data_IF_890017641087
#
_entry.id   IF_890017641087
#
_cell.length_a   1.000
_cell.length_b   1.000
_cell.length_c   1.000
_cell.angle_alpha   90.00
_cell.angle_beta   90.00
_cell.angle_gamma   90.00
#
_symmetry.space_group_name_H-M   'P 1'
#
loop_
_entity.id
_entity.type
_entity.pdbx_description
1 polymer ?
#
# COMPACT_ATOMS: atom_id res chain seq x y z
N UNK A 1 21.27 20.12 3.81
CA UNK A 1 20.22 18.91 4.25
C UNK A 1 19.21 18.59 2.92
N UNK A 2 18.93 17.45 2.67
CA UNK A 2 18.19 17.15 1.31
C UNK A 2 16.99 17.92 1.23
N UNK A 3 16.08 18.72 0.79
CA UNK A 3 15.04 19.11 0.73
C UNK A 3 13.80 18.69 -0.02
N UNK A 4 13.16 17.67 0.70
CA UNK A 4 12.43 16.86 -0.07
C UNK A 4 10.81 17.18 -0.63
N UNK A 5 10.74 17.36 -2.19
CA UNK A 5 9.48 17.76 -2.39
C UNK A 5 8.14 16.85 -2.35
N UNK A 6 8.23 15.94 -2.39
CA UNK A 6 7.16 15.27 -2.16
C UNK A 6 7.20 14.14 -1.10
N UNK A 7 5.99 13.69 -0.52
CA UNK A 7 5.87 12.30 -0.05
C UNK A 7 5.25 11.72 -0.58
N UNK A 8 5.01 10.24 -1.28
CA UNK A 8 4.52 9.38 -1.46
C UNK A 8 4.21 8.29 -1.24
N UNK A 9 2.53 7.72 -0.98
CA UNK A 9 2.30 6.05 -0.73
C UNK A 9 2.87 5.47 -1.95
N UNK A 10 2.96 4.10 -1.46
CA UNK A 10 3.63 3.05 -2.56
C UNK A 10 2.46 2.73 -3.96
N UNK A 11 1.59 3.57 -3.87
CA UNK A 11 0.61 3.45 -5.56
C UNK A 11 0.87 4.81 -5.93
N UNK A 12 1.43 5.28 -5.92
CA UNK A 12 1.25 6.72 -6.32
C UNK A 12 2.06 7.24 -7.68
N UNK A 13 2.99 6.48 -7.75
CA UNK A 13 3.62 6.06 -9.09
C UNK A 13 2.85 5.66 -10.01
N UNK A 14 2.26 4.51 -9.70
CA UNK A 14 1.54 3.70 -10.63
C UNK A 14 0.51 4.76 -10.90
N UNK A 15 -0.22 5.45 -10.10
CA UNK A 15 -1.52 6.43 -10.33
C UNK A 15 -0.97 7.22 -11.68
N UNK A 16 -0.03 7.62 -10.92
CA UNK A 16 0.74 8.93 -11.74
C UNK A 16 1.29 8.60 -13.37
N UNK A 17 1.62 7.63 -13.51
CA UNK A 17 2.72 6.65 -14.44
C UNK A 17 1.24 5.97 -15.63
N UNK A 18 0.36 5.80 -15.02
CA UNK A 18 -1.36 5.16 -15.82
C UNK A 18 -2.35 6.22 -15.95
N UNK A 19 -2.30 7.59 -15.28
CA UNK A 19 -3.10 8.67 -15.42
C UNK A 19 -4.21 7.92 -14.29
N UNK A 20 -4.34 7.22 -14.23
CA UNK A 20 -5.60 6.10 -13.51
C UNK A 20 -5.58 6.03 -12.18
N UNK A 21 -7.16 7.02 -11.70
CA UNK A 21 -7.87 6.32 -10.18
C UNK A 21 -8.49 5.28 -10.28
N UNK A 22 -8.69 4.37 -9.80
CA UNK A 22 -9.30 3.68 -10.03
C UNK A 22 -9.90 3.14 -8.01
N UNK A 23 -11.78 3.48 -8.21
CA UNK A 23 -12.14 2.67 -6.66
C UNK A 23 -11.60 3.93 -5.73
N UNK A 24 -11.32 4.54 -5.17
CA UNK A 24 -10.50 5.33 -4.55
C UNK A 24 -10.24 6.59 -4.81
N UNK A 25 -10.42 7.81 -4.17
CA UNK A 25 -9.40 9.17 -3.91
C UNK A 25 -8.51 9.34 -3.93
N UNK A 26 -7.45 10.04 -3.92
CA UNK A 26 -6.14 10.73 -4.09
C UNK A 26 -5.95 11.77 -3.54
N UNK A 27 -5.92 12.18 -2.29
CA UNK A 27 -5.15 13.53 -2.21
C UNK A 27 -4.12 14.12 -1.65
N UNK A 28 -3.99 15.20 -2.07
CA UNK A 28 -2.54 16.19 -2.04
C UNK A 28 -2.81 17.14 -0.64
N UNK A 29 -2.14 17.49 0.44
CA UNK A 29 -1.87 18.21 0.99
C UNK A 29 -0.55 18.91 0.91
N UNK A 30 0.00 20.36 1.49
CA UNK A 30 1.45 20.82 1.62
C UNK A 30 1.60 20.63 3.60
N UNK A 31 2.44 20.12 3.37
CA UNK A 31 3.06 19.92 5.30
C UNK A 31 3.38 21.50 6.00
N UNK A 32 2.61 22.04 6.83
CA UNK A 32 2.70 23.28 7.18
C UNK A 32 4.09 23.33 7.68
N UNK A 33 4.44 24.57 7.40
CA UNK A 33 6.02 24.60 7.44
C UNK A 33 6.79 24.44 6.52
N UNK A 34 6.97 23.59 5.59
CA UNK A 34 7.95 23.09 4.72
C UNK A 34 7.28 23.21 3.48
N UNK A 35 8.11 22.97 2.33
CA UNK A 35 7.90 22.81 0.76
C UNK A 35 7.03 21.65 0.63
N UNK A 36 7.19 20.76 1.63
CA UNK A 36 6.69 19.03 1.12
C UNK A 36 5.09 19.04 0.57
N UNK A 37 4.99 18.59 -0.15
CA UNK A 37 3.71 17.96 -0.82
C UNK A 37 3.37 16.91 -0.50
N UNK A 38 2.37 15.90 0.28
CA UNK A 38 2.08 14.74 0.79
C UNK A 38 1.02 14.46 0.01
N UNK A 39 1.31 13.29 -1.08
CA UNK A 39 0.22 12.97 -1.91
C UNK A 39 -0.09 11.61 -1.42
N UNK A 40 -1.33 10.96 -1.06
CA UNK A 40 -1.94 9.89 -0.57
C UNK A 40 -3.00 9.40 -1.28
N UNK A 41 -3.46 7.85 -1.15
CA UNK A 41 -4.54 7.41 -1.57
C UNK A 41 -5.58 6.84 -0.51
N UNK A 42 -6.69 8.16 -0.60
CA UNK A 42 -7.48 7.80 0.57
C UNK A 42 -8.40 6.79 0.38
N UNK A 43 -7.96 5.47 0.73
CA UNK A 43 -8.55 4.46 0.66
C UNK A 43 -9.05 3.41 2.21
N UNK A 44 -10.38 2.93 2.31
CA UNK A 44 -10.75 2.22 3.41
C UNK A 44 -10.51 0.76 3.41
N UNK A 45 -9.87 0.51 3.97
CA UNK A 45 -9.07 -0.90 3.60
C UNK A 45 -10.08 -2.14 4.75
N UNK A 46 -10.46 -2.48 3.87
CA UNK A 46 -11.19 -3.82 4.59
C UNK A 46 -10.43 -4.99 4.22
N UNK A 47 -9.84 -5.59 5.41
CA UNK A 47 -8.63 -6.42 5.82
C UNK A 47 -9.60 -7.93 5.86
N UNK A 48 -9.75 -8.72 4.64
CA UNK A 48 -10.46 -9.69 4.69
C UNK A 48 -8.99 -10.72 5.17
N UNK A 49 -8.00 -11.67 6.16
CA UNK A 49 -7.28 -11.88 6.76
C UNK A 49 -7.56 -13.28 6.27
N UNK A 50 -8.63 -13.69 5.77
CA UNK A 50 -9.01 -15.63 4.93
C UNK A 50 -8.60 -14.91 4.01
N UNK A 51 -8.21 -14.10 3.00
CA UNK A 51 -7.99 -14.34 1.20
C UNK A 51 -6.80 -15.44 1.34
N UNK A 52 -6.65 -16.15 0.39
CA UNK A 52 -5.66 -16.36 -0.09
C UNK A 52 -3.86 -15.38 -0.66
N UNK A 53 -4.04 -14.19 -0.71
CA UNK A 53 -2.82 -12.96 -0.33
C UNK A 53 -2.55 -13.10 0.83
N UNK A 54 -3.18 -12.73 1.95
CA UNK A 54 -2.70 -12.75 3.06
C UNK A 54 -2.44 -13.83 3.76
N UNK A 55 -3.06 -15.05 3.56
CA UNK A 55 -2.39 -16.72 4.05
C UNK A 55 -1.09 -16.92 3.39
N UNK A 56 -1.16 -16.27 1.98
CA UNK A 56 0.30 -16.46 1.76
C UNK A 56 1.56 -15.50 1.89
N UNK A 57 1.34 -14.25 2.20
CA UNK A 57 2.26 -13.42 2.94
C UNK A 57 2.40 -14.27 4.42
N UNK A 58 1.68 -14.56 4.89
CA UNK A 58 1.88 -15.23 6.75
C UNK A 58 2.63 -16.10 6.34
N UNK A 59 2.56 -16.99 5.57
CA UNK A 59 3.32 -18.50 5.14
C UNK A 59 4.76 -17.97 5.18
N UNK A 60 4.52 -16.81 3.90
CA UNK A 60 6.24 -16.26 3.06
C UNK A 60 7.04 -15.61 4.68
N UNK A 61 6.23 -15.76 5.34
CA UNK A 61 7.05 -14.42 6.46
C UNK A 61 7.40 -15.54 7.79
N UNK A 62 7.20 -17.42 7.88
CA UNK A 62 7.16 -17.65 8.56
C UNK A 62 5.84 -18.01 9.58
N UNK A 63 4.81 -16.88 9.46
CA UNK A 63 3.35 -16.87 10.63
C UNK A 63 2.81 -18.80 10.47
N UNK A 64 2.10 -18.63 11.44
CA UNK A 64 1.68 -19.99 11.27
C UNK A 64 0.33 -19.83 11.27
N UNK A 65 -0.68 -20.66 10.07
CA UNK A 65 -1.97 -20.46 9.84
C UNK A 65 -3.24 -20.30 10.66
N UNK A 66 -2.63 -20.53 11.81
CA UNK A 66 -3.75 -20.90 12.92
C UNK A 66 -3.65 -18.95 13.54
N UNK A 67 -2.61 -18.20 13.25
CA UNK A 67 -2.24 -17.37 14.25
C UNK A 67 -3.19 -16.24 14.03
N UNK A 68 -3.51 -15.95 15.29
CA UNK A 68 -4.44 -14.55 15.39
C UNK A 68 -4.23 -13.19 14.11
N UNK A 69 -4.70 -12.86 13.86
CA UNK A 69 -5.40 -11.53 12.84
C UNK A 69 -3.75 -10.83 13.12
N UNK A 70 -2.84 -10.12 12.91
CA UNK A 70 -1.50 -9.34 13.25
C UNK A 70 -2.47 -7.99 12.50
N UNK A 71 -2.71 -7.12 12.79
CA UNK A 71 -3.00 -5.97 11.78
C UNK A 71 -1.60 -5.38 11.72
N UNK A 72 -0.39 -5.47 12.13
CA UNK A 72 0.67 -4.77 12.19
C UNK A 72 0.99 -4.68 10.90
N UNK A 73 1.25 -3.18 10.70
CA UNK A 73 2.42 -2.89 8.94
C UNK A 73 3.49 -2.29 9.36
N UNK A 74 4.34 -2.85 8.22
CA UNK A 74 5.59 -2.66 8.44
C UNK A 74 5.86 -1.56 7.27
N UNK A 75 6.33 -0.42 6.79
CA UNK A 75 6.71 1.10 6.01
C UNK A 75 7.96 0.54 5.85
N UNK A 76 8.61 0.38 4.64
CA UNK A 76 9.72 1.44 4.40
C UNK A 76 9.82 2.72 4.06
N UNK A 77 10.81 3.32 3.96
CA UNK A 77 11.38 4.71 3.89
C UNK A 77 11.88 4.91 2.90
N UNK A 78 12.02 6.04 1.72
CA UNK A 78 13.23 5.43 0.61
C UNK A 78 12.91 7.01 -0.59
N UNK A 79 14.18 7.76 -0.32
CA UNK A 79 14.21 8.60 -0.95
C UNK A 79 14.75 8.34 -2.11
N UNK A 80 14.21 9.29 -3.09
CA UNK A 80 14.49 8.89 -4.77
C UNK A 80 14.61 10.55 -5.50
N UNK A 81 15.52 10.52 -6.14
CA UNK A 81 15.11 11.70 -7.29
C UNK A 81 14.53 11.13 -8.71
N UNK A 82 13.40 12.40 -9.35
CA UNK A 82 13.23 11.70 -9.78
C UNK A 82 13.03 12.78 -11.59
N UNK A 83 13.74 12.21 -12.53
CA UNK A 83 13.78 13.24 -13.66
C UNK A 83 14.76 14.28 -13.28
N UNK A 84 15.97 14.27 -12.64
CA UNK A 84 16.95 14.21 -12.18
C UNK A 84 16.70 15.91 -11.36
N UNK A 85 15.06 16.14 -11.07
CA UNK A 85 14.83 17.66 -10.20
C UNK A 85 14.20 17.15 -8.91
N UNK A 86 13.24 15.99 -8.96
CA UNK A 86 12.06 16.13 -8.41
C UNK A 86 12.63 14.92 -7.12
N UNK A 87 12.95 15.38 -6.00
CA UNK A 87 13.38 14.83 -4.59
C UNK A 87 12.16 13.96 -4.10
N UNK A 88 11.46 13.16 -3.96
CA UNK A 88 10.67 11.98 -3.64
C UNK A 88 10.98 11.19 -2.65
N UNK A 89 10.07 11.44 -1.18
CA UNK A 89 10.07 10.38 0.07
C UNK A 89 8.89 9.36 -0.47
N UNK A 90 9.28 8.05 -0.27
CA UNK A 90 8.14 6.91 -0.46
C UNK A 90 8.27 6.24 0.91
N UNK A 91 6.77 6.61 1.70
CA UNK A 91 6.59 5.80 2.58
C UNK A 91 5.65 4.37 1.94
N UNK A 92 6.15 3.89 1.93
CA UNK A 92 5.13 2.59 1.53
C UNK A 92 5.28 1.01 2.31
N UNK A 93 4.22 0.40 2.19
CA UNK A 93 4.07 -0.60 3.15
C UNK A 93 4.86 -1.74 2.26
N UNK A 94 5.60 -2.60 2.95
CA UNK A 94 6.18 -3.52 2.37
C UNK A 94 5.59 -5.09 2.91
N UNK A 95 5.68 -6.18 2.45
CA UNK A 95 5.00 -7.37 2.27
C UNK A 95 5.61 -8.04 3.21
N UNK A 96 7.29 -7.92 3.53
CA UNK A 96 8.23 -8.39 4.71
C UNK A 96 9.42 -7.85 4.47
N UNK A 97 10.37 -8.08 5.28
CA UNK A 97 11.80 -8.04 5.22
C UNK A 97 12.63 -9.24 5.15
N UNK A 98 13.51 -9.45 4.35
CA UNK A 98 14.44 -10.44 4.29
C UNK A 98 15.56 -10.84 5.48
N UNK A 99 16.36 -11.33 5.34
CA UNK A 99 17.60 -11.66 6.36
C UNK A 99 18.44 -10.36 6.23
N UNK A 100 19.02 -9.97 5.07
CA UNK A 100 19.80 -8.64 5.19
C UNK A 100 18.83 -7.26 5.68
N UNK A 101 17.55 -7.17 6.22
CA UNK A 101 16.86 -6.32 6.17
C UNK A 101 16.52 -5.54 5.25
N UNK A 102 16.64 -6.14 3.91
CA UNK A 102 15.96 -5.42 2.38
C UNK A 102 14.04 -5.85 2.72
N UNK A 103 13.54 -4.48 2.36
CA UNK A 103 11.60 -5.04 1.64
C UNK A 103 12.00 -6.01 0.94
N UNK A 104 10.72 -6.92 0.78
CA UNK A 104 10.16 -7.83 0.05
C UNK A 104 8.75 -7.76 -0.44
N UNK A 105 8.56 -8.06 -1.37
CA UNK A 105 7.05 -8.03 -2.02
C UNK A 105 6.84 -9.14 -2.38
N UNK A 106 5.32 -9.49 -1.93
CA UNK A 106 5.10 -10.89 -1.87
C UNK A 106 3.88 -10.91 -2.58
N UNK A 107 3.57 -11.70 -3.40
CA UNK A 107 2.10 -12.11 -4.49
C UNK A 107 1.71 -13.26 -4.79
N UNK A 108 0.30 -13.63 -4.60
CA UNK A 108 -0.05 -15.02 -4.72
C UNK A 108 -1.32 -14.56 -6.02
N UNK A 109 -1.03 -14.29 -6.82
CA UNK A 109 -1.83 -13.98 -8.04
C UNK A 109 -1.53 -14.27 -9.58
N UNK A 110 -2.14 -14.40 -10.71
CA UNK A 110 -1.69 -14.58 -12.46
C UNK A 110 -0.55 -13.59 -12.62
N UNK A 111 1.22 -13.48 -12.96
CA UNK A 111 1.65 -12.58 -13.18
C UNK A 111 1.21 -11.90 -14.56
N UNK A 112 0.51 -12.59 -15.31
CA UNK A 112 -0.06 -11.13 -16.48
C UNK A 112 -1.07 -10.26 -15.71
N UNK A 113 -1.45 -10.21 -14.62
CA UNK A 113 -2.40 -9.26 -13.96
C UNK A 113 -1.85 -8.20 -13.18
N UNK A 114 -0.58 -8.04 -13.20
CA UNK A 114 0.09 -7.48 -12.03
C UNK A 114 1.01 -6.08 -13.07
N UNK A 115 0.97 -5.93 -14.12
CA UNK A 115 1.07 -5.06 -15.00
C UNK A 115 2.16 -3.82 -14.82
N UNK A 116 1.83 -2.64 -14.98
CA UNK A 116 2.92 -1.61 -14.03
C UNK A 116 2.86 -1.56 -12.36
N UNK A 117 1.68 -2.14 -12.15
CA UNK A 117 1.06 -1.89 -10.48
C UNK A 117 2.53 -2.50 -9.82
N UNK A 118 2.68 -3.37 -9.55
CA UNK A 118 3.65 -4.49 -8.83
C UNK A 118 4.74 -4.09 -9.07
N UNK A 119 5.20 -3.72 -10.36
CA UNK A 119 6.71 -2.92 -10.82
C UNK A 119 6.88 -1.82 -9.79
N UNK A 120 5.65 -0.49 -10.13
CA UNK A 120 5.64 0.47 -9.40
C UNK A 120 5.69 0.51 -7.77
N UNK A 121 4.72 -1.03 -7.03
CA UNK A 121 4.53 -0.98 -5.57
C UNK A 121 6.09 -1.46 -5.30
N UNK A 122 6.86 -2.11 -6.10
CA UNK A 122 8.58 -2.53 -5.94
C UNK A 122 9.10 -1.42 -5.89
N UNK A 123 9.03 -0.55 -6.64
CA UNK A 123 10.19 0.49 -6.56
C UNK A 123 9.67 1.50 -5.63
N UNK A 124 8.61 1.69 -5.43
CA UNK A 124 8.18 2.62 -4.23
C UNK A 124 8.34 2.31 -2.90
N UNK A 125 8.48 0.73 -2.58
CA UNK A 125 8.58 0.37 -1.34
C UNK A 125 10.36 0.18 -0.98
N UNK A 126 11.16 0.01 -2.28
CA UNK A 126 12.51 -0.31 -2.48
C UNK A 126 12.66 -1.78 -2.46
N UNK A 127 11.96 -2.55 -3.06
CA UNK A 127 12.12 -3.82 -2.80
C UNK A 127 12.42 -4.40 -4.26
N UNK A 128 13.88 -5.23 -3.73
CA UNK A 128 14.72 -5.90 -5.44
C UNK A 128 13.74 -7.08 -5.62
N UNK A 129 13.02 -7.94 -4.36
CA UNK A 129 12.36 -9.06 -4.65
C UNK A 129 11.06 -9.41 -4.75
N UNK A 130 10.59 -9.90 -5.39
CA UNK A 130 9.24 -10.50 -5.27
C UNK A 130 8.90 -11.93 -5.18
N UNK A 131 8.30 -12.54 -3.59
CA UNK A 131 7.99 -14.03 -3.70
C UNK A 131 6.62 -14.30 -4.16
N UNK A 132 6.60 -14.79 -5.65
CA UNK A 132 5.78 -14.96 -6.20
C UNK A 132 4.84 -16.44 -5.75
N UNK A 133 3.61 -16.56 -5.46
CA UNK A 133 3.06 -17.80 -5.33
C UNK A 133 2.34 -18.07 -6.42
N UNK A 134 2.33 -18.95 -7.24
CA UNK A 134 1.32 -19.32 -8.10
C UNK A 134 0.66 -20.43 -7.62
N UNK A 135 -1.21 -20.48 -8.00
CA UNK A 135 -2.29 -21.12 -7.10
C UNK A 135 -3.12 -21.92 -8.64
N UNK A 136 -3.51 -22.70 -8.35
CA UNK A 136 -4.70 -23.95 -8.97
C UNK A 136 -5.90 -23.82 -8.18
N UNK A 137 -6.88 -22.94 -8.51
CA UNK A 137 -8.37 -22.79 -7.61
C UNK A 137 -8.00 -22.66 -6.45
N UNK A 138 -7.89 -23.27 -5.32
CA UNK A 138 -7.02 -23.63 -3.81
C UNK A 138 -5.98 -24.16 -3.03
N UNK A 139 -5.06 -24.29 -4.34
CA UNK A 139 -3.89 -24.98 -3.34
C UNK A 139 -2.70 -24.45 -4.05
N UNK A 140 -1.95 -23.54 -3.43
CA UNK A 140 -0.51 -22.94 -3.65
C UNK A 140 0.52 -23.93 -5.01
N UNK A 141 0.78 -24.18 -5.92
CA UNK A 141 1.34 -24.81 -6.30
C UNK A 141 3.00 -24.67 -6.61
N UNK A 142 3.30 -23.46 -6.59
CA UNK A 142 4.74 -23.00 -6.40
C UNK A 142 5.07 -21.63 -5.71
N UNK A 143 6.12 -21.37 -5.40
CA UNK A 143 6.60 -19.98 -4.86
C UNK A 143 8.03 -20.19 -5.79
N UNK A 144 7.90 -18.84 -6.19
CA UNK A 144 9.03 -18.24 -7.24
C UNK A 144 9.75 -16.65 -6.29
N UNK A 145 11.00 -16.72 -6.26
CA UNK A 145 11.85 -15.10 -5.97
C UNK A 145 12.17 -14.89 -7.36
N UNK A 146 11.50 -13.69 -7.41
CA UNK A 146 11.44 -12.77 -8.54
C UNK A 146 12.49 -11.42 -8.75
N UNK A 147 13.19 -11.17 -9.38
CA UNK A 147 13.93 -9.58 -9.15
C UNK A 147 13.39 -8.46 -9.73
N UNK A 148 13.28 -7.35 -9.68
CA UNK A 148 12.67 -6.50 -9.44
C UNK A 148 12.43 -5.83 -11.18
N UNK A 149 13.69 -6.33 -12.06
CA UNK A 149 14.03 -6.22 -13.04
C UNK A 149 13.06 -7.25 -14.17
N UNK A 150 13.22 -8.55 -13.64
CA UNK A 150 12.42 -9.47 -14.31
C UNK A 150 10.84 -9.18 -14.21
N UNK A 151 10.19 -8.38 -13.26
CA UNK A 151 8.90 -7.97 -12.78
C UNK A 151 8.90 -6.94 -13.74
N UNK A 152 9.90 -5.68 -13.92
CA UNK A 152 9.32 -4.83 -14.86
C UNK A 152 9.67 -4.88 -16.16
N UNK A 153 10.02 -5.82 -16.79
CA UNK A 153 10.53 -6.57 -18.24
C UNK A 153 9.21 -7.46 -18.21
N UNK A 154 8.19 -8.30 -17.47
CA UNK A 154 7.08 -8.83 -17.27
C UNK A 154 5.73 -7.94 -17.74
N UNK A 155 5.96 -6.43 -16.95
CA UNK A 155 4.47 -5.82 -16.78
C UNK A 155 5.19 -5.12 -17.44
N UNK A 156 6.19 -4.21 -18.08
CA UNK A 156 6.12 -3.30 -18.84
C UNK A 156 7.64 -3.87 -20.23
N UNK A 157 6.64 -4.94 -21.00
CA UNK A 157 7.87 -5.34 -21.87
C UNK A 157 8.11 -4.27 -23.27
N UNK A 158 7.64 -3.22 -23.33
CA UNK A 158 7.92 -2.34 -24.65
C UNK A 158 8.37 -0.92 -24.00
N UNK A 159 9.78 -0.94 -24.42
CA UNK A 159 10.57 0.54 -24.51
C UNK A 159 9.56 1.80 -24.60
N UNK A 160 9.06 1.90 -26.17
CA UNK A 160 8.16 2.83 -25.86
C UNK A 160 7.03 3.10 -24.92
N UNK A 161 6.15 2.00 -24.38
CA UNK A 161 5.22 2.37 -23.22
C UNK A 161 5.82 2.97 -21.61
N UNK A 162 7.45 2.02 -21.58
CA UNK A 162 8.22 2.98 -20.22
C UNK A 162 8.04 3.85 -20.62
N UNK A 163 8.65 4.35 -21.74
CA UNK A 163 8.91 6.56 -22.23
C UNK A 163 7.88 6.87 -21.68
N UNK A 164 6.95 6.15 -22.21
CA UNK A 164 5.21 6.67 -21.88
C UNK A 164 4.95 7.14 -20.35
N UNK A 165 5.23 6.08 -19.39
CA UNK A 165 5.14 6.09 -18.17
C UNK A 165 5.77 7.03 -17.48
N UNK A 166 7.08 7.26 -17.60
CA UNK A 166 8.10 8.16 -17.38
C UNK A 166 7.43 9.60 -17.85
N UNK A 167 6.82 9.78 -19.01
CA UNK A 167 6.70 11.38 -19.47
C UNK A 167 5.39 11.60 -18.57
N UNK A 168 4.58 10.55 -18.64
CA UNK A 168 3.36 10.84 -17.31
C UNK A 168 3.67 11.25 -15.95
N UNK A 169 4.60 10.32 -15.40
CA UNK A 169 5.02 10.65 -14.32
C UNK A 169 5.95 11.88 -14.09
N UNK A 170 6.86 12.76 -15.03
CA UNK A 170 7.00 13.76 -14.90
C UNK A 170 6.20 14.84 -15.38
N UNK A 171 5.44 14.81 -15.83
CA UNK A 171 4.13 15.95 -16.22
C UNK A 171 3.40 15.63 -14.75
N UNK A 172 3.07 14.64 -14.48
CA UNK A 172 2.36 14.57 -13.31
C UNK A 172 2.72 15.46 -11.84
N UNK A 173 4.08 15.37 -12.13
CA UNK A 173 4.78 16.23 -10.50
C UNK A 173 5.41 17.63 -10.95
N UNK A 174 5.41 17.75 -12.34
CA UNK A 174 5.91 18.90 -12.58
C UNK A 174 3.54 19.82 -12.27
N UNK A 175 2.59 19.22 -12.96
CA UNK A 175 1.18 19.99 -12.33
C UNK A 175 1.36 20.21 -10.59
N UNK A 176 1.89 19.19 -10.01
CA UNK A 176 1.82 19.37 -8.59
C UNK A 176 3.08 20.24 -7.95
N UNK A 177 4.20 20.51 -9.01
CA UNK A 177 5.28 21.91 -8.02
C UNK A 177 4.25 23.19 -8.72
N UNK A 178 3.58 23.29 -9.72
CA UNK A 178 2.72 24.38 -10.56
C UNK A 178 1.89 24.64 -9.20
N UNK A 179 1.30 23.77 -8.16
CA UNK A 179 0.30 24.11 -7.78
C UNK A 179 0.81 24.53 -6.60
N UNK A 180 1.66 23.76 -5.94
CA UNK A 180 2.62 24.44 -4.80
C UNK A 180 2.76 25.82 -5.31
N UNK A 181 3.99 26.58 -6.07
CA UNK A 181 4.00 27.44 -6.77
C UNK A 181 3.02 28.78 -6.40
N UNK A 182 1.69 28.07 -7.06
CA UNK A 182 0.35 29.24 -7.38
C UNK A 182 -0.29 29.04 -5.92
N UNK A 183 0.15 28.89 -4.45
CA UNK A 183 -0.46 28.82 -3.62
C UNK A 183 -1.62 27.82 -3.61
N UNK A 184 -1.76 26.80 -4.19
CA UNK A 184 -3.33 25.79 -4.29
C UNK A 184 -3.22 25.25 -2.65
N UNK A 185 -2.14 25.27 -2.27
CA UNK A 185 -2.23 24.21 -0.90
C UNK A 185 -2.08 25.00 0.69
N UNK A 186 -1.77 26.29 -0.04
CA UNK A 186 -1.84 27.04 1.56
C UNK A 186 -2.88 26.82 2.35
N UNK A 187 -2.44 27.66 3.61
CA UNK A 187 -3.72 27.58 4.54
C UNK A 187 -4.25 26.18 5.12
N UNK A 188 -3.40 24.94 4.86
CA UNK A 188 -3.95 24.00 4.84
C UNK A 188 -4.75 23.52 3.99
N UNK A 189 -4.93 24.02 2.96
CA UNK A 189 -5.79 23.41 1.70
C UNK A 189 -5.52 22.15 1.31
N UNK A 190 -6.75 20.87 1.21
CA UNK A 190 -6.71 19.21 0.61
C UNK A 190 -7.01 19.59 -0.58
N UNK A 191 -6.49 19.34 -1.40
CA UNK A 191 -7.03 18.88 -2.54
C UNK A 191 -6.61 17.49 -2.99
N UNK A 192 -7.86 17.27 -4.03
CA UNK A 192 -8.33 16.14 -4.36
C UNK A 192 -7.78 15.90 -5.67
N UNK A 193 -7.69 14.75 -6.84
CA UNK A 193 -6.44 14.29 -7.77
C UNK A 193 -7.51 13.60 -8.48
N UNK A 194 -7.81 14.11 -10.10
CA UNK A 194 -8.14 13.54 -11.42
C UNK A 194 -7.43 13.41 -12.19
N UNK A 195 -7.99 12.88 -13.38
CA UNK A 195 -7.28 12.75 -14.26
C UNK A 195 -7.99 13.33 -15.52
N UNK A 196 -8.41 14.67 -16.70
CA UNK A 196 -8.75 15.01 -17.55
C UNK A 196 -7.85 14.86 -18.99
N UNK A 197 -8.89 14.21 -19.30
CA UNK A 197 -7.83 14.10 -20.78
C UNK A 197 -6.25 13.35 -20.86
N UNK A 198 -6.35 12.46 -19.85
CA UNK A 198 -4.72 12.72 -19.65
C UNK A 198 -3.83 13.35 -18.37
N UNK A 199 -4.54 14.72 -18.61
CA UNK A 199 -3.67 15.82 -17.60
C UNK A 199 -4.10 15.43 -15.96
N UNK A 200 -3.50 15.76 -14.95
CA UNK A 200 -3.42 15.28 -13.88
C UNK A 200 -4.33 17.34 -13.66
N UNK A 201 -5.37 16.72 -12.56
CA UNK A 201 -6.41 17.92 -12.44
C UNK A 201 -6.26 17.98 -10.79
N UNK A 202 -6.58 18.93 -10.21
CA UNK A 202 -6.55 19.15 -8.96
C UNK A 202 -7.62 20.01 -8.45
N UNK A 203 -8.79 19.48 -7.32
CA UNK A 203 -9.99 20.28 -6.81
C UNK A 203 -10.02 20.15 -5.40
N UNK A 204 -10.28 21.32 -4.71
CA UNK A 204 -10.59 21.71 -3.70
C UNK A 204 -11.41 20.55 -2.62
N UNK A 205 -10.68 19.68 -1.83
CA UNK A 205 -11.36 18.74 -1.04
C UNK A 205 -11.98 19.37 0.04
N UNK A 206 -12.88 19.01 0.82
CA UNK A 206 -13.65 19.23 2.10
C UNK A 206 -13.74 18.25 2.78
N UNK A 207 -12.88 17.90 4.17
CA UNK A 207 -12.57 16.90 5.11
C UNK A 207 -14.20 17.02 6.29
N UNK A 208 -14.95 18.44 6.17
CA UNK A 208 -15.85 18.50 6.95
C UNK A 208 -16.64 18.44 5.75
N UNK A 209 -18.14 17.94 6.68
CA UNK A 209 -19.14 18.14 6.43
C UNK A 209 -19.59 19.37 5.79
N UNK A 210 -20.57 19.39 4.70
CA UNK A 210 -21.44 20.69 4.68
C UNK A 210 -21.66 21.99 5.40
N UNK A 211 -21.50 23.14 5.15
CA UNK A 211 -21.72 23.92 6.91
C UNK A 211 -23.24 23.98 7.29
N UNK A 212 -24.16 23.17 6.47
CA UNK A 212 -25.66 23.21 6.87
C UNK A 212 -25.48 21.76 7.41
N UNK A 213 -24.76 20.57 7.47
CA UNK A 213 -24.95 20.12 8.34
C UNK A 213 -23.99 20.09 9.81
N UNK A 214 -22.75 20.94 9.71
CA UNK A 214 -22.30 21.30 10.85
C UNK A 214 -23.08 22.00 11.67
N UNK A 215 -24.00 23.02 11.09
CA UNK A 215 -24.97 24.19 11.55
C UNK A 215 -26.13 23.30 12.53
N UNK A 216 -26.79 22.53 11.46
CA UNK A 216 -27.36 21.10 12.05
C UNK A 216 -26.81 20.55 13.34
N UNK A 217 -25.99 20.17 13.68
CA UNK A 217 -25.18 19.63 14.47
C UNK A 217 -25.67 20.18 15.41
N UNK A 218 -24.66 21.63 15.32
CA UNK A 218 -24.13 22.94 16.24
C UNK A 218 -25.91 23.35 17.00
N UNK A 219 -26.89 23.14 16.22
CA UNK A 219 -28.20 23.43 16.39
C UNK A 219 -28.72 22.52 17.76
N UNK A 220 -28.92 21.19 17.21
CA UNK A 220 -29.31 20.17 17.85
C UNK A 220 -28.48 19.85 19.19
N UNK A 221 -27.24 20.34 19.47
CA UNK A 221 -26.40 20.40 20.40
C UNK A 221 -26.99 20.93 21.60
N UNK A 222 -27.67 22.44 20.97
CA UNK A 222 -28.30 23.43 22.22
C UNK A 222 -29.49 23.11 22.54
N UNK A 223 -30.22 21.75 21.95
CA UNK A 223 -31.90 21.93 22.29
C UNK A 223 -31.74 20.49 22.99
N UNK A 224 -30.23 19.98 23.20
CA UNK A 224 -30.62 18.74 24.36
C UNK A 224 -30.46 19.21 25.69
N UNK A 225 -31.74 18.91 26.55
CA UNK A 225 -32.12 18.84 27.81
C UNK A 225 -30.57 18.84 28.56
N UNK A 226 -30.69 19.72 29.63
CA UNK A 226 -29.38 19.47 30.63
C UNK A 226 -29.94 18.44 32.22
N UNK A 227 -30.78 17.29 31.37
CA UNK A 227 -31.11 16.32 32.39
C UNK A 227 -30.15 14.92 32.50
N UNK A 228 -28.68 15.17 32.03
CA UNK A 228 -27.79 14.05 32.99
C UNK A 228 -27.16 14.71 34.49
N UNK A 229 -27.88 15.38 35.30
CA UNK A 229 -27.52 15.63 36.26
C UNK A 229 -28.09 15.15 37.55
N UNK A 230 -29.28 14.20 37.11
CA UNK A 230 -30.50 13.44 38.27
C UNK A 230 -30.35 12.44 38.31
N UNK A 231 -29.67 11.22 38.02
CA UNK A 231 -29.71 10.11 37.63
C UNK A 231 -29.04 9.46 38.61
N UNK A 232 -29.85 8.97 40.38
CA UNK A 232 -29.60 8.97 41.26
C UNK A 232 -29.25 7.09 41.07
N UNK A 233 -28.05 7.25 41.43
CA UNK A 233 -27.60 5.51 41.47
C UNK A 233 -28.26 4.59 42.26
N UNK A 234 -29.15 3.89 41.44
CA UNK A 234 -30.20 2.68 41.85
C UNK A 234 -29.01 1.50 41.74
N UNK A 235 -28.71 0.97 42.73
CA UNK A 235 -27.83 -0.25 43.15
C UNK A 235 -28.45 -0.86 42.36
N UNK A 236 -27.55 -2.10 41.35
CA UNK A 236 -28.16 -3.57 41.00
C UNK A 236 -27.68 -4.40 41.44
N UNK A 237 -28.97 -5.15 42.17
CA UNK A 237 -28.20 -6.51 42.89
C UNK A 237 -27.71 -7.31 42.15
N UNK A 238 -26.58 -7.97 42.52
CA UNK A 238 -25.91 -9.07 41.87
C UNK A 238 -26.58 -10.40 41.81
N UNK A 239 -27.02 -10.62 40.40
CA UNK A 239 -27.73 -12.35 39.93
C UNK A 239 -26.53 -13.10 39.72
N UNK A 240 -26.07 -13.61 40.33
CA UNK A 240 -25.36 -15.17 40.21
C UNK A 240 -25.72 -15.82 39.01
N UNK A 241 -25.30 -15.96 38.19
CA UNK A 241 -25.60 -17.34 36.88
C UNK A 241 -24.19 -17.84 36.30
N UNK A 242 -23.68 -18.91 36.59
CA UNK A 242 -22.59 -19.85 35.93
C UNK A 242 -23.64 -20.82 34.98
N UNK A 243 -22.36 -21.84 34.22
CA UNK A 243 -22.54 -21.56 32.99
C UNK A 243 -23.28 -22.95 32.21
N UNK A 244 -22.67 -23.02 30.77
CA UNK A 244 -23.69 -24.25 29.73
C UNK A 244 -24.36 -24.05 29.19
N UNK A 245 -24.48 -23.68 27.36
CA UNK A 245 -24.96 -24.13 26.96
C UNK A 245 -23.88 -24.60 25.28
N UNK A 246 -23.37 -25.80 25.23
CA UNK A 246 -23.90 -26.67 23.99
C UNK A 246 -23.35 -26.15 23.28
N UNK A 247 -21.93 -26.75 22.65
CA UNK A 247 -21.33 -26.63 21.19
C UNK A 247 -21.89 -27.78 20.68
N UNK A 248 -22.64 -28.11 19.41
CA UNK A 248 -22.92 -29.48 18.78
C UNK A 248 -21.61 -29.86 18.10
N UNK A 249 -20.72 -30.69 18.08
CA UNK A 249 -19.78 -31.19 17.35
C UNK A 249 -20.45 -31.81 15.99
N UNK A 250 -20.57 -31.45 14.94
CA UNK A 250 -20.19 -32.68 13.66
C UNK A 250 -18.09 -32.98 13.48
N UNK A 251 -18.33 -34.16 13.14
CA UNK A 251 -16.75 -34.75 12.69
C UNK A 251 -16.72 -33.78 11.53
N UNK A 252 -15.72 -33.56 11.19
CA UNK A 252 -14.96 -33.17 9.77
C UNK A 252 -13.88 -33.99 9.48
N UNK A 253 -13.68 -34.99 8.43
CA UNK A 253 -12.45 -36.00 7.93
C UNK A 253 -11.11 -34.52 8.17
N UNK A 254 -10.42 -35.37 9.09
CA UNK A 254 -9.18 -34.88 8.91
C UNK A 254 -8.01 -35.41 7.58
N UNK A 255 -7.71 -34.33 6.82
CA UNK A 255 -6.56 -34.55 6.16
C UNK A 255 -4.96 -34.61 6.86
N UNK A 256 -4.83 -35.86 6.02
CA UNK A 256 -3.38 -36.55 6.28
C UNK A 256 -2.36 -35.43 5.91
N UNK A 257 -1.99 -34.50 6.39
CA UNK A 257 -1.15 -33.24 6.36
C UNK A 257 0.55 -34.31 6.64
N UNK A 258 0.47 -35.32 6.91
CA UNK A 258 2.23 -35.90 7.00
C UNK A 258 2.70 -36.13 5.61
N UNK A 259 1.99 -35.82 4.41
CA UNK A 259 1.94 -36.08 2.76
C UNK A 259 3.43 -34.72 2.57
N UNK A 260 3.77 -33.44 3.35
CA UNK A 260 3.58 -32.14 2.91
C UNK A 260 5.05 -31.83 3.69
N UNK A 261 5.55 -33.12 4.68
CA UNK A 261 6.79 -33.28 4.87
C UNK A 261 8.43 -33.52 3.74
N UNK A 262 7.76 -33.90 2.94
CA UNK A 262 8.58 -34.26 2.38
C UNK A 262 8.71 -33.35 0.70
N UNK A 263 9.35 -32.41 0.97
CA UNK A 263 9.94 -31.47 0.07
C UNK A 263 11.29 -31.42 0.35
N UNK A 264 12.37 -31.95 -0.67
CA UNK A 264 13.66 -32.24 -0.50
C UNK A 264 14.34 -31.17 -0.18
N UNK A 265 15.48 -30.77 0.65
CA UNK A 265 16.62 -30.01 1.26
C UNK A 265 17.91 -30.04 0.00
N UNK A 266 17.30 -29.62 -1.10
CA UNK A 266 17.96 -28.80 -1.57
C UNK A 266 17.82 -27.21 -2.81
N UNK A 267 18.61 -26.50 -1.75
CA UNK A 267 18.88 -24.76 -2.37
C UNK A 267 20.07 -24.56 -1.60
N UNK A 268 21.27 -24.87 -1.50
CA UNK A 268 22.29 -24.10 -1.95
C UNK A 268 22.58 -23.44 -2.47
N UNK A 269 22.23 -21.73 -2.71
CA UNK A 269 22.49 -21.44 -3.95
C UNK A 269 24.04 -20.83 -3.06
N UNK A 270 24.98 -21.28 -4.15
CA UNK A 270 26.17 -20.92 -3.79
C UNK A 270 26.91 -19.12 -4.11
N UNK A 271 27.34 -18.70 -3.70
CA UNK A 271 27.95 -17.20 -4.07
C UNK A 271 28.44 -17.05 -4.96
N UNK A 272 27.67 -16.27 -6.47
CA UNK A 272 28.77 -16.16 -7.73
C UNK A 272 28.79 -14.64 -7.59
N UNK A 273 30.17 -14.40 -7.31
CA UNK A 273 30.94 -13.12 -7.58
C UNK A 273 30.88 -12.60 -8.91
N UNK A 274 30.25 -11.05 -8.63
CA UNK A 274 30.13 -9.73 -9.74
C UNK A 274 31.65 -9.39 -10.34
N UNK A 275 31.66 -9.45 -11.34
CA UNK A 275 32.94 -8.68 -11.86
C UNK A 275 32.47 -7.17 -11.49
N UNK A 276 33.45 -6.19 -11.23
CA UNK A 276 33.74 -4.55 -11.92
C UNK A 276 33.93 -4.78 -13.30
N UNK A 277 33.39 -4.37 -14.16
CA UNK A 277 33.11 -4.01 -15.19
C UNK A 277 32.30 -4.12 -16.43
N UNK A 278 31.68 -2.48 -16.09
CA UNK A 278 30.90 -1.76 -17.19
C UNK A 278 30.51 -0.58 -16.96
N UNK A 279 31.29 0.33 -17.48
CA UNK A 279 31.62 1.53 -17.43
C UNK A 279 32.29 1.98 -19.15
N UNK A 280 31.55 1.93 -19.53
CA UNK A 280 31.42 2.19 -21.25
C UNK A 280 30.61 2.72 -21.69
N UNK A 281 30.02 3.58 -22.04
CA UNK A 281 30.22 4.74 -23.31
C UNK A 281 30.76 5.48 -23.20
N UNK A 282 31.38 5.36 -24.44
CA UNK A 282 32.22 6.11 -25.36
C UNK A 282 31.74 6.92 -26.92
N UNK A 283 31.80 8.32 -26.80
CA UNK A 283 31.25 9.09 -28.05
C UNK A 283 31.89 8.55 -29.28
N UNK A 284 30.97 8.47 -30.46
CA UNK A 284 30.45 9.42 -31.50
C UNK A 284 29.75 9.09 -31.93
#
# INVERSE_FOLDING_TARGET
EEDVDFLFGGSTLNMLATQQISGCEYLAQKVPGTQILIVQKCHHYRQNLTDHGYQFERLVCGGEFRDEGDSTTAHHLQAMTIGGRHKVLFSAECDGIDEEGNPVEIKCSNPKNWSTKVAFQMISNGSLSLYAGSKNKTSLTSVKKLHVLKVMKTGIPQKKRLKQLEENILSGLRVLSEAIESGDFEHGRIMNLSFKKGRLTLHPHSLLPPESVIGDLLSNAKSAPDDAATASRKERPSSNRNPNAAFAQHPRPDPDWDRLRHLPDEMVIGMGYIPEDFCGFGSD
#
